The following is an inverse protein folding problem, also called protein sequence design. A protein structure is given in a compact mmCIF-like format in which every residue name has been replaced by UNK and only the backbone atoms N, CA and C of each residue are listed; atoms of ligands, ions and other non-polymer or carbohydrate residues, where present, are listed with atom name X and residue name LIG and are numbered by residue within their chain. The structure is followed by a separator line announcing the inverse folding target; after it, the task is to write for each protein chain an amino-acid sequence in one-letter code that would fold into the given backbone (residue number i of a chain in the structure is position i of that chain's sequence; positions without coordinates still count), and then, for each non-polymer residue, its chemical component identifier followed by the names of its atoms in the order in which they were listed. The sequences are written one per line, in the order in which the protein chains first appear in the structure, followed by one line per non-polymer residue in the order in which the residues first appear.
data_IF_381605325872
#
_entry.id   IF_381605325872
#
_cell.length_a   1.000
_cell.length_b   1.000
_cell.length_c   1.000
_cell.angle_alpha   90.00
_cell.angle_beta   90.00
_cell.angle_gamma   90.00
#
_symmetry.space_group_name_H-M   'P 1'
#
loop_
_entity.id
_entity.type
_entity.pdbx_description
1 polymer ?
#
# COMPACT_ATOMS: atom_id res chain seq x y z
N UNK A 1 6.09 -6.70 13.92
CA UNK A 1 5.98 -8.16 14.50
C UNK A 1 7.44 -8.43 14.94
N UNK A 2 8.53 -8.72 14.14
CA UNK A 2 9.89 -8.95 14.25
C UNK A 2 10.29 -7.81 15.17
N UNK A 3 10.59 -6.87 15.28
CA UNK A 3 11.19 -5.49 15.57
C UNK A 3 10.52 -6.17 17.25
N UNK A 4 9.48 -6.41 17.62
CA UNK A 4 9.09 -6.58 19.18
C UNK A 4 9.39 -8.11 19.29
N UNK A 5 10.24 -8.71 19.05
CA UNK A 5 10.31 -10.05 19.29
C UNK A 5 9.43 -11.10 19.40
N UNK A 6 8.45 -10.67 18.80
CA UNK A 6 6.77 -11.50 18.66
C UNK A 6 6.86 -12.62 17.50
N UNK A 7 7.21 -12.51 16.64
CA UNK A 7 7.88 -13.54 15.34
C UNK A 7 9.42 -13.32 15.21
N UNK A 8 9.78 -14.83 14.78
CA UNK A 8 11.11 -15.16 14.44
C UNK A 8 11.98 -13.92 13.17
N UNK A 9 12.48 -13.18 12.27
CA UNK A 9 13.22 -12.86 11.52
C UNK A 9 12.86 -13.46 10.23
N UNK A 10 13.55 -15.15 10.65
CA UNK A 10 13.25 -16.06 9.28
C UNK A 10 12.03 -16.07 8.60
N UNK A 11 10.96 -16.22 8.89
CA UNK A 11 9.35 -16.02 8.69
C UNK A 11 9.80 -14.58 8.24
N UNK A 12 10.09 -13.65 8.32
CA UNK A 12 9.81 -12.53 7.52
C UNK A 12 9.84 -12.25 5.98
N UNK A 13 10.91 -13.06 5.69
CA UNK A 13 10.93 -13.06 3.66
C UNK A 13 9.99 -14.00 3.29
N UNK A 14 9.60 -14.92 3.99
CA UNK A 14 8.68 -15.81 3.46
C UNK A 14 6.93 -14.96 3.29
N UNK A 15 6.66 -14.59 4.32
CA UNK A 15 5.76 -13.72 4.91
C UNK A 15 5.42 -12.65 3.47
N UNK A 16 6.26 -12.35 3.43
CA UNK A 16 6.73 -10.55 2.73
C UNK A 16 6.12 -11.12 0.80
N UNK A 17 7.28 -12.34 0.69
CA UNK A 17 6.79 -12.88 -0.51
C UNK A 17 5.34 -13.27 -0.79
N UNK A 18 4.55 -14.04 0.27
CA UNK A 18 3.61 -14.44 0.40
C UNK A 18 2.44 -13.59 -0.06
N UNK A 19 2.38 -12.44 0.74
CA UNK A 19 1.83 -11.14 0.91
C UNK A 19 1.77 -10.82 -0.85
N UNK A 20 2.99 -10.41 -1.14
CA UNK A 20 3.20 -9.82 -2.71
C UNK A 20 2.52 -10.49 -3.64
N UNK A 21 2.79 -12.13 -3.59
CA UNK A 21 2.06 -13.03 -4.65
C UNK A 21 0.75 -13.00 -4.83
N UNK A 22 0.34 -12.72 -3.54
CA UNK A 22 -1.02 -12.51 -3.00
C UNK A 22 -1.79 -11.60 -3.26
N UNK A 23 -0.86 -10.37 -3.75
CA UNK A 23 -1.66 -8.78 -3.90
C UNK A 23 -1.36 -9.06 -5.52
N UNK A 24 -0.23 -9.16 -6.50
CA UNK A 24 -0.31 -9.69 -7.62
C UNK A 24 -1.07 -10.42 -8.11
N UNK A 25 -1.49 -11.73 -7.87
CA UNK A 25 -2.61 -12.77 -8.06
C UNK A 25 -4.30 -11.73 -7.93
N UNK A 26 -3.87 -10.88 -6.61
CA UNK A 26 -5.34 -10.11 -6.73
C UNK A 26 -5.40 -9.23 -7.81
N UNK A 27 -4.46 -8.74 -8.45
CA UNK A 27 -4.25 -7.82 -9.32
C UNK A 27 -4.63 -8.47 -10.52
N UNK A 28 -4.45 -9.49 -10.92
CA UNK A 28 -4.40 -10.36 -12.49
C UNK A 28 -6.24 -10.47 -11.94
N UNK A 29 -6.95 -11.05 -11.08
CA UNK A 29 -8.37 -10.96 -10.88
C UNK A 29 -9.13 -10.04 -11.15
N UNK A 30 -8.64 -8.40 -10.51
CA UNK A 30 -9.33 -7.72 -10.27
C UNK A 30 -9.31 -6.81 -11.94
N UNK A 31 -8.19 -7.13 -12.85
CA UNK A 31 -7.96 -6.68 -14.10
C UNK A 31 -9.12 -7.69 -14.79
N UNK A 32 -9.08 -8.68 -14.98
CA UNK A 32 -9.61 -9.64 -15.78
C UNK A 32 -11.23 -9.58 -15.07
N UNK A 33 -11.83 -9.26 -13.87
CA UNK A 33 -13.54 -8.74 -13.79
C UNK A 33 -13.42 -7.68 -14.41
N UNK A 34 -12.58 -6.30 -14.66
CA UNK A 34 -12.66 -5.01 -15.17
C UNK A 34 -12.40 -4.77 -16.77
N UNK A 35 -11.50 -5.68 -17.23
CA UNK A 35 -11.15 -5.91 -19.11
C UNK A 35 -11.93 -4.97 -19.58
N UNK A 36 -13.08 -5.22 -19.88
CA UNK A 36 -13.77 -4.66 -21.18
C UNK A 36 -14.29 -3.26 -20.10
N UNK A 37 -14.16 -2.56 -19.32
CA UNK A 37 -13.89 -1.39 -18.78
C UNK A 37 -12.80 -0.52 -18.56
N UNK A 38 -11.69 -1.20 -18.23
CA UNK A 38 -10.31 -1.14 -18.49
C UNK A 38 -9.96 -0.51 -19.76
N UNK A 39 -10.35 -1.38 -20.92
CA UNK A 39 -10.08 -1.50 -22.21
C UNK A 39 -11.04 0.05 -23.11
N UNK A 40 -12.23 -0.06 -22.53
CA UNK A 40 -13.00 0.65 -22.83
C UNK A 40 -13.07 2.27 -22.50
N UNK A 41 -12.35 2.13 -21.58
CA UNK A 41 -11.97 3.46 -20.95
C UNK A 41 -10.84 4.22 -21.37
N UNK A 42 -9.68 2.95 -22.08
CA UNK A 42 -8.44 3.31 -22.04
C UNK A 42 -7.94 3.68 -23.82
N UNK A 43 -9.57 3.21 -24.30
CA UNK A 43 -9.47 3.47 -25.90
C UNK A 43 -8.70 2.60 -26.32
N UNK A 44 -9.05 1.27 -26.19
CA UNK A 44 -7.95 -0.02 -26.22
C UNK A 44 -6.22 0.35 -26.35
N UNK A 45 -5.94 1.20 -25.34
CA UNK A 45 -4.55 1.43 -24.41
C UNK A 45 -4.42 1.53 -23.09
N UNK A 46 -3.48 1.17 -22.71
CA UNK A 46 -3.34 1.21 -21.16
C UNK A 46 -2.28 2.08 -20.33
N UNK A 47 -2.41 3.14 -20.04
CA UNK A 47 -1.72 4.58 -20.25
C UNK A 47 -1.64 4.08 -18.12
N UNK A 48 -0.37 4.63 -17.77
CA UNK A 48 0.44 4.78 -16.86
C UNK A 48 -0.35 6.40 -16.34
N UNK A 49 -0.35 7.21 -16.88
CA UNK A 49 -0.52 8.68 -15.99
C UNK A 49 -1.11 8.76 -17.06
N UNK A 50 -1.76 10.43 -16.63
CA UNK A 50 -2.47 11.54 -17.15
C UNK A 50 -4.47 11.25 -17.45
N UNK A 51 -4.92 12.00 -18.18
CA UNK A 51 -6.50 11.65 -17.79
C UNK A 51 -7.09 10.53 -17.93
N UNK A 52 -6.25 9.75 -19.26
CA UNK A 52 -6.63 7.96 -19.20
C UNK A 52 -6.00 7.20 -18.48
N UNK A 53 -5.08 7.42 -17.13
CA UNK A 53 -4.37 6.50 -16.60
C UNK A 53 -4.93 5.62 -15.84
N UNK A 54 -4.81 4.32 -16.26
CA UNK A 54 -5.67 3.09 -15.66
C UNK A 54 -4.84 2.28 -14.41
N UNK A 55 -3.06 2.81 -14.73
CA UNK A 55 -2.67 1.93 -14.20
C UNK A 55 -2.39 2.08 -12.04
N UNK A 56 -3.41 3.05 -12.13
CA UNK A 56 -3.73 3.87 -10.50
C UNK A 56 -5.12 2.97 -10.02
N UNK A 57 -5.75 2.08 -10.51
CA UNK A 57 -6.02 1.81 -9.76
C UNK A 57 -5.63 0.05 -9.08
N UNK A 58 -4.25 0.19 -9.63
CA UNK A 58 -3.57 -1.31 -9.16
C UNK A 58 -2.85 -1.08 -8.01
N UNK A 59 -1.78 -0.15 -8.39
CA UNK A 59 -0.75 0.43 -7.63
C UNK A 59 -0.86 2.20 -7.24
N UNK A 60 -0.22 2.64 -5.87
CA UNK A 60 -0.17 4.15 -5.75
C UNK A 60 0.60 5.22 -7.21
N UNK A 61 0.34 6.08 -7.13
CA UNK A 61 1.01 7.18 -7.93
C UNK A 61 0.67 8.31 -7.32
N UNK A 62 1.72 9.14 -6.93
CA UNK A 62 1.51 10.81 -6.23
C UNK A 62 1.25 11.82 -6.96
N UNK A 63 -0.21 12.69 -6.39
CA UNK A 63 -0.53 13.86 -6.98
C UNK A 63 -0.10 14.74 -7.79
N UNK A 64 -0.12 15.39 -8.54
CA UNK A 64 0.67 16.06 -9.36
C UNK A 64 1.21 17.55 -8.84
N UNK A 65 1.14 17.90 -7.74
CA UNK A 65 1.46 18.93 -6.75
C UNK A 65 2.76 18.31 -5.43
N UNK A 66 2.54 16.60 -5.42
CA UNK A 66 3.61 16.13 -4.39
C UNK A 66 4.54 15.72 -4.76
N UNK A 67 5.89 16.17 -4.16
CA UNK A 67 7.49 16.14 -4.78
C UNK A 67 7.38 14.57 -3.46
N UNK A 68 8.51 13.80 -4.20
CA UNK A 68 9.23 12.93 -3.42
C UNK A 68 9.28 12.89 -2.13
N UNK A 69 9.69 13.64 -1.64
CA UNK A 69 10.15 14.33 0.07
C UNK A 69 8.79 14.15 0.81
N UNK A 70 8.21 15.23 0.52
CA UNK A 70 6.94 15.01 0.94
C UNK A 70 6.28 13.45 0.94
N UNK A 71 5.84 13.51 -0.29
CA UNK A 71 5.87 11.77 -0.46
C UNK A 71 6.27 10.14 0.71
N UNK A 72 7.70 10.68 0.91
CA UNK A 72 8.18 9.77 1.65
C UNK A 72 7.57 10.38 3.25
N UNK A 73 7.52 11.65 3.69
CA UNK A 73 6.84 11.50 4.87
C UNK A 73 5.76 11.53 4.89
N UNK A 74 4.77 11.54 4.04
CA UNK A 74 3.09 11.04 4.13
C UNK A 74 3.19 9.78 4.21
N UNK A 75 3.97 8.51 3.70
CA UNK A 75 3.86 7.21 3.41
C UNK A 75 4.68 6.98 4.96
N UNK A 76 5.79 7.39 5.17
CA UNK A 76 6.12 7.07 6.49
C UNK A 76 5.34 7.47 7.83
N UNK A 77 4.68 8.59 7.86
CA UNK A 77 3.84 9.34 8.87
C UNK A 77 2.08 8.01 8.73
N UNK A 78 1.57 8.16 7.49
CA UNK A 78 0.12 7.21 7.26
C UNK A 78 0.57 6.14 8.04
N UNK A 79 1.81 5.29 7.69
CA UNK A 79 2.14 3.93 8.34
C UNK A 79 2.47 3.93 9.71
N UNK A 80 3.79 4.75 10.07
CA UNK A 80 3.52 4.71 11.85
C UNK A 80 2.29 4.82 12.50
N UNK A 81 1.44 5.77 11.82
CA UNK A 81 0.21 5.63 12.75
C UNK A 81 -0.62 4.46 12.40
N UNK A 82 -1.03 3.80 11.60
CA UNK A 82 -1.38 2.80 11.43
C UNK A 82 -0.64 1.48 12.29
N UNK A 83 0.69 1.57 12.35
CA UNK A 83 1.01 0.43 13.49
C UNK A 83 0.94 1.03 14.76
N UNK A 84 1.05 2.29 15.31
CA UNK A 84 0.50 2.75 16.47
C UNK A 84 -0.53 2.00 17.17
N UNK A 85 -1.84 2.67 16.30
CA UNK A 85 -3.10 2.49 16.29
C UNK A 85 -3.32 0.46 16.04
N UNK A 86 -3.34 -0.12 15.41
CA UNK A 86 -2.85 -1.49 15.61
C UNK A 86 -2.58 -1.87 16.84
N UNK A 87 -1.57 -1.54 17.14
CA UNK A 87 -0.63 -2.17 18.50
C UNK A 87 -1.59 -1.70 19.58
N UNK A 88 -2.52 -0.57 19.85
CA UNK A 88 -3.30 -0.27 20.92
C UNK A 88 -4.23 -0.74 20.69
N UNK A 89 -4.37 -1.75 19.48
CA UNK A 89 -6.10 -2.43 19.50
C UNK A 89 -5.97 -3.69 20.17
N UNK A 90 -4.50 -4.57 19.64
CA UNK A 90 -4.22 -5.37 20.15
C UNK A 90 -3.17 -6.04 21.37
N UNK A 91 -3.50 -4.82 21.94
CA UNK A 91 -2.62 -4.76 23.19
C UNK A 91 -3.28 -5.37 24.56
N UNK A 92 -3.08 -6.01 24.83
CA UNK A 92 -4.33 -7.00 26.33
C UNK A 92 -3.92 -6.08 27.32
N UNK A 93 -2.69 -4.86 27.72
CA UNK A 93 -2.74 -4.62 28.53
C UNK A 93 -3.66 -2.94 28.47
N UNK A 94 -3.97 -2.69 27.28
CA UNK A 94 -4.54 -1.29 26.92
C UNK A 94 -5.79 -0.88 27.54
N UNK A 95 -6.87 -0.15 26.59
CA UNK A 95 -8.34 -0.25 27.04
C UNK A 95 -8.74 -1.16 25.97
N UNK A 96 -9.00 -2.64 25.79
CA UNK A 96 -9.05 -3.47 24.90
C UNK A 96 -10.44 -3.31 23.95
N UNK A 97 -10.19 -3.28 23.13
CA UNK A 97 -11.62 -3.22 21.71
C UNK A 97 -12.50 -4.71 22.60
N UNK A 98 -14.01 -4.82 22.47
CA UNK A 98 -14.53 -6.10 22.34
C UNK A 98 -14.26 -7.59 21.57
N UNK A 99 -13.80 -8.39 21.99
CA UNK A 99 -13.21 -9.76 21.71
C UNK A 99 -14.35 -9.87 20.03
N UNK A 100 -13.52 -10.10 19.06
CA UNK A 100 -14.19 -10.11 17.73
C UNK A 100 -14.32 -8.88 16.92
N UNK A 101 -14.34 -7.87 17.53
CA UNK A 101 -14.37 -6.61 16.94
C UNK A 101 -12.87 -6.06 16.37
N UNK A 102 -11.52 -6.69 16.57
CA UNK A 102 -10.23 -6.20 16.83
C UNK A 102 -10.10 -5.82 14.98
N UNK A 103 -10.30 -6.91 14.67
CA UNK A 103 -10.55 -6.97 12.74
C UNK A 103 -11.13 -5.71 12.28
N UNK A 104 -12.60 -5.82 12.78
CA UNK A 104 -13.41 -4.45 12.13
C UNK A 104 -12.90 -3.23 12.46
N UNK A 105 -12.32 -2.84 13.57
CA UNK A 105 -12.00 -1.86 14.36
C UNK A 105 -10.49 -1.50 13.84
N UNK A 106 -9.33 -2.61 13.07
CA UNK A 106 -8.08 -2.32 12.49
C UNK A 106 -8.88 -1.37 10.70
N UNK A 107 -10.29 -2.20 10.09
CA UNK A 107 -10.80 -2.00 9.07
C UNK A 107 -11.21 -0.01 9.01
N UNK A 108 -11.61 0.05 10.01
CA UNK A 108 -12.10 1.72 10.67
C UNK A 108 -10.66 2.74 10.92
N UNK A 109 -9.62 2.08 10.96
CA UNK A 109 -8.15 3.00 11.05
C UNK A 109 -7.98 2.94 9.60
N UNK A 110 -8.26 2.23 8.92
CA UNK A 110 -7.08 2.17 7.63
C UNK A 110 -8.32 3.09 6.88
N UNK A 111 -9.55 2.80 7.12
CA UNK A 111 -10.60 4.20 6.60
C UNK A 111 -10.47 5.43 6.74
N UNK A 112 -10.08 5.80 8.23
CA UNK A 112 -9.61 6.97 8.72
C UNK A 112 -8.28 7.52 7.88
N UNK A 113 -7.62 6.66 7.48
CA UNK A 113 -5.93 7.41 7.10
C UNK A 113 -6.47 7.37 5.44
N UNK A 114 -6.98 6.88 5.14
CA UNK A 114 -7.31 7.01 3.46
C UNK A 114 -8.48 8.33 3.25
N UNK A 115 -9.59 8.48 4.69
CA UNK A 115 -9.92 9.80 3.89
C UNK A 115 -9.35 10.91 4.59
N UNK A 116 -8.47 10.47 4.92
CA UNK A 116 -7.62 11.78 6.14
C UNK A 116 -6.20 12.55 5.45
N UNK A 117 -5.38 11.28 5.21
CA UNK A 117 -4.35 11.08 4.54
C UNK A 117 -4.12 10.95 2.87
N UNK A 118 -5.38 10.00 2.22
CA UNK A 118 -4.81 9.39 1.39
C UNK A 118 -4.76 10.26 -0.09
N UNK A 119 -5.16 11.70 0.00
CA UNK A 119 -5.04 12.64 -1.51
C UNK A 119 -3.96 13.02 -1.83
N UNK A 120 -2.89 12.48 -0.89
CA UNK A 120 -1.73 13.09 -1.58
C UNK A 120 -1.03 11.61 -2.04
N UNK A 121 -0.92 10.54 -1.98
CA UNK A 121 -0.44 9.48 -2.60
C UNK A 121 -0.91 8.55 -2.85
N UNK A 122 -2.41 8.32 -2.36
CA UNK A 122 -2.93 7.13 -2.78
C UNK A 122 -2.89 5.96 -1.10
N UNK A 123 -2.72 6.35 -0.18
CA UNK A 123 -2.22 6.15 1.33
C UNK A 123 -1.80 4.40 1.11
N UNK A 124 -0.47 3.69 0.70
CA UNK A 124 -0.23 2.95 -0.07
C UNK A 124 0.26 2.08 1.12
N UNK A 125 0.69 2.95 2.58
CA UNK A 125 0.78 2.14 3.84
C UNK A 125 1.40 0.68 4.39
N UNK A 126 1.43 -0.06 3.07
CA UNK A 126 1.96 -1.26 3.08
C UNK A 126 2.83 -1.57 1.61
N UNK A 127 4.28 -2.24 1.22
CA UNK A 127 4.85 -2.73 0.43
C UNK A 127 4.18 -3.71 -0.88
N UNK A 128 3.36 -4.50 0.11
CA UNK A 128 3.34 -5.90 -0.64
C UNK A 128 1.79 -5.30 -1.25
N UNK A 129 0.93 -4.31 -1.24
CA UNK A 129 -0.30 -3.78 -1.30
C UNK A 129 0.45 -3.00 -2.33
N UNK A 130 1.34 -2.24 -2.85
CA UNK A 130 2.16 -1.62 -3.86
C UNK A 130 2.67 -2.05 -4.65
N UNK A 131 3.82 -3.09 -4.42
CA UNK A 131 4.92 -3.71 -5.40
C UNK A 131 4.17 -5.12 -6.16
N UNK A 132 3.14 -5.53 -5.70
CA UNK A 132 3.04 -6.81 -6.38
C UNK A 132 2.03 -6.41 -7.18
N UNK A 133 0.66 -5.77 -7.36
CA UNK A 133 0.06 -4.86 -8.18
C UNK A 133 0.98 -3.83 -9.22
N UNK A 134 1.76 -3.65 -8.86
CA UNK A 134 2.44 -2.71 -9.58
C UNK A 134 3.78 -3.45 -10.87
N UNK A 135 4.43 -4.96 -10.25
CA UNK A 135 4.79 -5.91 -11.06
C UNK A 135 3.78 -6.49 -12.09
N UNK A 136 2.34 -6.66 -11.29
CA UNK A 136 1.55 -7.28 -12.50
C UNK A 136 1.21 -6.28 -13.69
N UNK A 137 0.74 -4.78 -13.17
CA UNK A 137 0.73 -3.73 -14.46
C UNK A 137 2.55 -3.76 -15.27
N UNK A 138 3.42 -3.80 -15.17
CA UNK A 138 4.26 -4.12 -15.83
C UNK A 138 4.13 -5.06 -16.86
N UNK A 139 3.54 -6.65 -16.61
CA UNK A 139 4.01 -7.78 -17.14
C UNK A 139 2.51 -7.43 -18.05
N UNK A 140 1.32 -6.91 -17.51
CA UNK A 140 0.00 -7.06 -18.23
C UNK A 140 -0.23 -5.61 -19.60
N UNK A 141 0.68 -4.96 -19.58
CA UNK A 141 0.60 -4.43 -21.10
C UNK A 141 1.02 -2.68 -20.76
N UNK A 142 1.11 -2.10 -19.87
CA UNK A 142 1.18 -0.79 -18.76
C UNK A 142 2.92 -0.96 -19.56
N UNK A 143 3.61 -1.48 -19.00
CA UNK A 143 5.11 -1.54 -19.75
C UNK A 143 5.98 -1.20 -18.66
N UNK A 144 7.27 -0.73 -18.57
CA UNK A 144 8.41 -0.44 -17.10
C UNK A 144 8.04 1.00 -17.10
N UNK A 145 7.06 1.88 -17.58
CA UNK A 145 6.99 3.13 -17.11
C UNK A 145 6.07 3.33 -15.83
N UNK A 146 5.70 1.97 -15.53
CA UNK A 146 4.97 2.08 -13.98
C UNK A 146 6.50 1.89 -13.16
N UNK A 147 7.48 1.85 -13.53
CA UNK A 147 8.81 2.10 -12.21
C UNK A 147 9.03 3.44 -12.72
N UNK A 148 9.24 4.03 -14.08
CA UNK A 148 9.87 5.11 -13.83
C UNK A 148 8.73 6.37 -14.05
N UNK A 149 7.79 5.83 -13.48
CA UNK A 149 6.81 7.33 -13.37
C UNK A 149 6.84 8.28 -12.66
N UNK A 150 6.54 9.69 -12.63
CA UNK A 150 6.45 10.12 -11.52
C UNK A 150 7.91 10.78 -10.39
N UNK A 151 9.26 10.42 -11.16
CA UNK A 151 10.28 10.62 -10.72
C UNK A 151 10.38 8.69 -10.01
N UNK A 152 10.32 8.31 -10.56
CA UNK A 152 10.76 6.58 -9.84
C UNK A 152 9.91 6.67 -8.51
N UNK A 153 8.73 6.78 -8.60
CA UNK A 153 7.75 6.55 -7.49
C UNK A 153 8.04 5.16 -6.93
N UNK A 154 8.02 4.29 -7.37
CA UNK A 154 7.86 2.85 -7.19
C UNK A 154 8.63 2.34 -5.47
N UNK A 155 10.08 2.94 -5.40
CA UNK A 155 10.43 2.97 -4.05
C UNK A 155 10.15 3.62 -3.00
N UNK A 156 8.97 4.80 -3.03
CA UNK A 156 8.28 5.57 -1.64
C UNK A 156 7.45 3.99 -0.85
N UNK A 157 6.57 4.05 -1.39
CA UNK A 157 5.79 3.19 -0.82
C UNK A 157 5.96 1.50 -0.51
N UNK A 158 7.56 1.29 -0.66
CA UNK A 158 8.02 0.15 -0.19
C UNK A 158 8.65 0.52 1.32
N UNK A 159 10.06 1.76 0.58
CA UNK A 159 10.93 1.86 1.80
C UNK A 159 10.48 3.10 2.51
N UNK A 160 9.33 4.04 2.76
CA UNK A 160 8.92 4.78 3.78
C UNK A 160 7.89 3.95 4.71
N UNK A 161 6.90 3.21 3.84
CA UNK A 161 5.94 2.32 5.05
C UNK A 161 7.29 1.37 6.06
N UNK A 162 7.89 0.56 5.65
CA UNK A 162 9.10 -0.41 6.26
C UNK A 162 9.54 0.56 7.64
N UNK A 163 10.29 2.38 7.21
CA UNK A 163 10.76 3.10 7.92
C UNK A 163 9.40 3.83 9.04
N UNK A 164 8.42 3.95 8.36
CA UNK A 164 7.08 4.07 9.31
C UNK A 164 6.55 2.96 10.18
N UNK A 165 6.76 2.09 10.07
CA UNK A 165 6.05 0.88 10.79
C UNK A 165 7.27 0.73 11.97
N UNK A 166 8.61 0.91 11.75
CA UNK A 166 9.82 0.84 13.10
C UNK A 166 9.51 2.45 13.50
N UNK A 167 9.45 3.48 13.48
CA UNK A 167 8.62 4.32 13.75
C UNK A 167 7.57 4.31 14.74
N UNK A 168 6.49 3.84 14.62
CA UNK A 168 5.10 3.19 15.25
C UNK A 168 5.14 2.13 16.08
N UNK A 169 6.90 1.45 16.14
CA UNK A 169 6.92 0.55 17.14
C UNK A 169 7.45 1.03 17.88
N UNK A 170 8.44 2.07 17.91
CA UNK A 170 9.19 2.71 18.73
C UNK A 170 8.28 3.83 19.49
N UNK A 171 7.37 4.79 19.07
CA UNK A 171 6.40 5.41 19.35
C UNK A 171 5.24 4.91 20.34
N UNK A 172 4.87 3.44 20.08
CA UNK A 172 4.13 2.93 20.97
C UNK A 172 4.62 2.14 22.13
#
# INVERSE_FOLDING_TARGET
MCCMAREPWIKLPVYALAQTVGAFLGAGIVFGLYFDAIWAFGANELFVTGANGTAGIFATYPSEHLNSVNGFFDQFIGTAALIVCVLAIVDPYNNPVPRGLEAFTVGFVILVIGTSMGFNSGYAVNPARDFGPRLFTAIAGWGTEVFTACGHWWWIPIIAPFLGAIAGVLVY
#
